data_IF_580523741582
#
_entry.id   IF_580523741582
#
_cell.length_a   1.000
_cell.length_b   1.000
_cell.length_c   1.000
_cell.angle_alpha   90.00
_cell.angle_beta   90.00
_cell.angle_gamma   90.00
#
_symmetry.space_group_name_H-M   'P 1'
#
loop_
_entity.id
_entity.type
_entity.pdbx_description
1 polymer ?
#
# COMPACT_ATOMS: atom_id res chain seq x y z
N UNK A 1 -11.73 2.03 -22.32
CA UNK A 1 -10.68 3.04 -22.57
C UNK A 1 -9.42 2.58 -21.92
N UNK A 2 -8.13 2.02 -22.41
CA UNK A 2 -6.97 1.97 -21.91
C UNK A 2 -6.28 3.30 -21.48
N UNK A 3 -6.14 4.00 -20.17
CA UNK A 3 -5.51 4.85 -19.60
C UNK A 3 -4.61 4.89 -18.33
N UNK A 4 -4.06 3.58 -18.44
CA UNK A 4 -3.04 2.80 -17.37
C UNK A 4 -2.35 1.71 -17.74
N UNK A 5 -1.07 1.58 -17.04
CA UNK A 5 -0.16 1.03 -17.52
C UNK A 5 0.72 0.22 -16.54
N UNK A 6 0.94 -0.86 -16.56
CA UNK A 6 1.72 -1.57 -15.57
C UNK A 6 2.84 -2.21 -16.03
N UNK A 7 4.03 -1.75 -15.56
CA UNK A 7 5.19 -2.40 -16.29
C UNK A 7 5.81 -3.30 -15.35
N UNK A 8 5.95 -4.27 -15.45
CA UNK A 8 6.83 -5.44 -14.12
C UNK A 8 8.32 -5.70 -15.13
N UNK A 9 8.65 -6.61 -14.19
CA UNK A 9 10.00 -7.19 -14.49
C UNK A 9 9.69 -7.89 -15.58
N UNK A 10 11.62 -7.21 -16.19
CA UNK A 10 11.15 -8.09 -17.61
C UNK A 10 11.11 -7.36 -18.76
N UNK A 11 9.97 -5.87 -18.66
CA UNK A 11 9.99 -4.71 -19.58
C UNK A 11 8.50 -5.36 -20.47
N UNK A 12 7.84 -6.70 -19.32
CA UNK A 12 6.30 -6.97 -20.18
C UNK A 12 5.64 -5.70 -19.15
N UNK A 13 4.75 -5.16 -20.28
CA UNK A 13 3.61 -3.92 -20.13
C UNK A 13 2.56 -4.28 -19.75
N UNK A 14 1.59 -4.06 -19.00
CA UNK A 14 -0.30 -3.82 -18.91
C UNK A 14 -0.54 -3.30 -19.42
N UNK A 15 -2.02 -3.38 -19.66
CA UNK A 15 -2.72 -2.49 -20.36
C UNK A 15 -3.98 -2.16 -18.81
N UNK A 16 -4.33 -1.21 -18.11
CA UNK A 16 -5.16 -1.24 -16.85
C UNK A 16 -5.91 0.08 -17.34
N UNK A 17 -6.75 0.20 -16.24
CA UNK A 17 -7.78 1.37 -16.22
C UNK A 17 -6.96 2.69 -15.27
N UNK A 18 -7.02 3.62 -15.25
CA UNK A 18 -6.75 4.06 -13.66
C UNK A 18 -7.56 4.74 -13.48
N UNK A 19 -7.87 4.44 -11.81
CA UNK A 19 -8.68 4.69 -10.80
C UNK A 19 -8.36 6.39 -9.89
N UNK A 20 -7.10 6.11 -9.68
CA UNK A 20 -6.53 7.37 -9.19
C UNK A 20 -5.20 7.49 -9.95
N UNK A 21 -5.05 8.78 -10.54
CA UNK A 21 -4.02 9.01 -11.32
C UNK A 21 -2.36 9.46 -10.89
N UNK A 22 -1.51 9.39 -11.62
CA UNK A 22 0.18 9.00 -11.36
C UNK A 22 0.72 8.90 -11.61
N UNK A 23 2.19 8.67 -11.89
CA UNK A 23 3.18 8.47 -11.99
C UNK A 23 3.91 7.34 -10.99
N UNK A 24 4.52 6.06 -10.71
CA UNK A 24 5.19 5.90 -9.45
C UNK A 24 6.03 4.38 -10.27
N UNK A 25 6.97 3.80 -8.72
CA UNK A 25 7.15 2.57 -9.39
C UNK A 25 7.76 2.31 -7.75
N UNK A 26 7.87 0.95 -7.39
CA UNK A 26 8.03 -0.01 -6.27
C UNK A 26 8.26 -1.27 -6.58
N UNK A 27 8.23 -2.69 -5.21
CA UNK A 27 8.22 -3.74 -5.52
C UNK A 27 6.64 -4.25 -5.68
N UNK A 28 6.61 -5.22 -6.51
CA UNK A 28 4.65 -5.27 -6.58
C UNK A 28 4.90 -6.85 -5.57
N UNK A 29 3.62 -6.50 -4.84
CA UNK A 29 3.64 -7.32 -3.41
C UNK A 29 2.25 -7.68 -4.03
N UNK A 30 1.36 -8.44 -2.93
CA UNK A 30 0.21 -9.01 -2.93
C UNK A 30 -0.33 -9.52 -1.85
N UNK A 31 -1.57 -9.39 -1.69
CA UNK A 31 -2.35 -9.24 -0.40
C UNK A 31 -3.18 -10.10 -0.45
N UNK A 32 -3.91 -10.79 0.30
CA UNK A 32 -5.27 -11.71 0.26
C UNK A 32 -6.78 -11.46 0.96
N UNK A 33 -6.09 -10.17 1.65
CA UNK A 33 -7.16 -9.53 2.18
C UNK A 33 -8.61 -8.74 1.32
N UNK A 34 -9.61 -9.30 2.03
CA UNK A 34 -10.93 -9.17 0.93
C UNK A 34 -11.65 -7.93 1.89
N UNK A 35 -11.38 -7.87 3.06
CA UNK A 35 -12.10 -6.58 3.95
C UNK A 35 -10.90 -6.37 4.77
N UNK A 36 -10.99 -5.33 5.88
CA UNK A 36 -9.91 -4.60 6.16
C UNK A 36 -8.65 -4.55 5.21
N UNK A 37 -9.25 -4.11 3.85
CA UNK A 37 -7.87 -3.39 2.75
C UNK A 37 -7.88 -1.81 3.58
N UNK A 38 -8.96 -1.26 4.20
CA UNK A 38 -7.96 -0.02 4.83
C UNK A 38 -7.07 -0.22 6.30
N UNK A 39 -6.84 -1.60 6.59
CA UNK A 39 -5.30 -1.97 7.15
C UNK A 39 -4.31 -2.06 6.20
N UNK A 40 -4.78 -2.93 5.55
CA UNK A 40 -3.20 -3.18 4.53
C UNK A 40 -3.29 -1.87 3.48
N UNK A 41 -4.35 -1.43 3.33
CA UNK A 41 -3.80 0.23 2.72
C UNK A 41 -2.95 1.77 3.41
N UNK A 42 -3.22 1.03 4.70
CA UNK A 42 -2.60 2.11 5.95
C UNK A 42 -1.39 1.15 7.15
N UNK A 43 -1.18 0.50 6.38
CA UNK A 43 0.06 -0.75 6.84
C UNK A 43 1.59 0.03 7.03
N UNK A 44 2.14 0.28 7.04
CA UNK A 44 3.60 0.94 6.93
C UNK A 44 4.49 -0.25 6.24
N UNK A 45 4.09 -1.52 6.57
CA UNK A 45 4.63 -2.57 5.72
C UNK A 45 4.73 -2.53 4.48
N UNK A 46 4.02 -1.76 3.97
CA UNK A 46 4.00 -1.44 2.20
C UNK A 46 4.43 -0.60 1.40
N UNK A 47 5.23 0.35 2.58
CA UNK A 47 5.73 1.61 2.25
C UNK A 47 7.11 1.25 1.21
N UNK A 48 7.06 2.05 -0.10
CA UNK A 48 7.89 1.76 -1.03
C UNK A 48 7.74 0.76 -1.91
N UNK A 49 6.40 0.00 -1.67
CA UNK A 49 5.82 -0.83 -2.06
C UNK A 49 4.63 -0.92 -3.41
N UNK A 50 4.45 -1.52 -4.52
CA UNK A 50 3.02 -1.83 -5.36
C UNK A 50 2.05 -2.88 -4.67
N UNK A 51 0.89 -3.04 -4.08
CA UNK A 51 -0.16 -3.56 -3.29
C UNK A 51 -0.90 -4.20 -3.89
N UNK A 52 -0.88 -5.14 -4.65
CA UNK A 52 -1.82 -6.26 -5.49
C UNK A 52 -2.39 -6.84 -4.18
N UNK A 53 -3.95 -6.49 -4.92
CA UNK A 53 -5.41 -7.08 -4.08
C UNK A 53 -5.62 -8.30 -4.85
N UNK A 54 -5.84 -9.78 -4.57
CA UNK A 54 -6.25 -11.14 -4.55
C UNK A 54 -7.39 -11.24 -5.51
N UNK A 55 -8.23 -10.44 -4.09
CA UNK A 55 -9.60 -10.64 -4.21
C UNK A 55 -9.98 -9.86 -5.50
N UNK A 56 -11.05 -10.43 -6.07
CA UNK A 56 -11.78 -9.15 -7.39
C UNK A 56 -11.88 -8.31 -7.36
N UNK A 57 -12.84 -7.72 -6.19
CA UNK A 57 -13.57 -6.51 -6.32
C UNK A 57 -12.83 -5.87 -4.61
N UNK A 58 -12.64 -4.73 -4.38
CA UNK A 58 -12.27 -3.83 -3.21
C UNK A 58 -12.87 -3.01 -3.44
N UNK A 59 -13.11 -2.82 -1.54
CA UNK A 59 -14.10 -1.41 -1.28
C UNK A 59 -15.66 -1.77 -1.04
N UNK A 60 -16.13 -3.09 -1.45
CA UNK A 60 -18.18 -3.18 -0.97
C UNK A 60 -18.06 -2.81 0.32
N UNK A 61 -17.54 -2.44 1.65
CA UNK A 61 -17.31 -2.03 2.97
C UNK A 61 -17.14 -0.56 3.65
N UNK A 62 -17.23 0.17 2.33
CA UNK A 62 -16.92 1.56 2.45
C UNK A 62 -15.51 2.07 3.18
N UNK A 63 -14.83 2.93 3.15
CA UNK A 63 -13.60 3.61 3.78
C UNK A 63 -14.08 3.41 5.30
N UNK A 64 -13.27 2.75 6.32
CA UNK A 64 -13.69 3.47 7.74
C UNK A 64 -12.42 3.13 8.43
N UNK A 65 -12.05 4.72 8.94
CA UNK A 65 -10.68 5.54 9.60
C UNK A 65 -10.28 4.59 11.03
N UNK A 66 -11.51 3.52 11.84
CA UNK A 66 -11.34 3.11 12.43
C UNK A 66 -10.50 2.25 12.76
N UNK A 67 -10.28 1.66 11.59
CA UNK A 67 -9.61 0.47 10.66
C UNK A 67 -7.71 0.66 10.01
N UNK A 68 -7.32 1.78 10.38
CA UNK A 68 -6.15 2.54 9.93
C UNK A 68 -5.56 1.73 10.90
N UNK A 69 -4.48 1.51 10.10
CA UNK A 69 -3.28 1.01 11.19
C UNK A 69 -2.10 2.86 11.09
N UNK A 70 -2.17 3.35 10.18
CA UNK A 70 -1.49 4.83 10.50
C UNK A 70 -2.02 5.67 9.78
N UNK A 71 -1.82 7.06 9.67
CA UNK A 71 -2.38 8.22 9.19
C UNK A 71 -2.15 8.59 7.92
N UNK A 72 -1.98 7.56 6.57
CA UNK A 72 -1.99 7.83 5.46
C UNK A 72 -1.92 6.19 4.97
N UNK A 73 -2.15 5.66 3.65
CA UNK A 73 -1.79 5.44 2.72
C UNK A 73 -0.73 4.96 2.29
N UNK A 74 0.08 4.00 3.13
CA UNK A 74 1.39 3.08 3.01
C UNK A 74 1.80 2.58 1.51
N UNK A 75 1.06 2.03 0.37
CA UNK A 75 1.52 1.70 -0.93
C UNK A 75 2.03 2.57 -1.69
N UNK A 76 3.17 2.82 -2.18
CA UNK A 76 3.28 3.14 -3.68
C UNK A 76 2.07 3.84 -4.84
N UNK A 77 1.01 2.32 -4.73
CA UNK A 77 0.11 2.29 -5.71
C UNK A 77 -0.25 1.11 -5.37
N UNK A 78 -1.88 1.26 -5.71
CA UNK A 78 -2.76 0.00 -5.79
C UNK A 78 -3.37 -0.63 -6.91
N UNK A 79 -2.83 -1.72 -6.91
CA UNK A 79 -3.33 -2.55 -7.92
C UNK A 79 -4.62 -3.46 -7.92
N UNK A 80 -5.61 -3.59 -8.68
CA UNK A 80 -6.90 -4.35 -8.38
C UNK A 80 -7.32 -4.65 -9.39
N UNK A 81 -8.40 -6.22 -9.23
CA UNK A 81 -9.17 -6.24 -10.61
C UNK A 81 -10.03 -5.64 -10.29
N UNK A 82 -10.83 -5.18 -9.89
CA UNK A 82 -12.05 -3.75 -9.55
C UNK A 82 -11.41 -3.30 -8.05
N UNK A 83 -11.96 -2.05 -8.40
CA UNK A 83 -11.75 -1.04 -7.17
C UNK A 83 -13.18 -0.18 -7.11
N UNK A 84 -13.86 0.06 -5.75
CA UNK A 84 -15.37 0.97 -6.44
C UNK A 84 -14.68 1.95 -6.09
N UNK A 85 -16.06 3.07 -6.22
CA UNK A 85 -15.62 4.24 -6.56
C UNK A 85 -15.20 5.03 -4.88
N UNK A 86 -15.91 4.49 -4.51
CA UNK A 86 -15.19 5.15 -2.95
C UNK A 86 -13.65 5.00 -2.48
N UNK A 87 -13.53 3.89 -2.84
CA UNK A 87 -12.01 3.21 -2.66
C UNK A 87 -10.97 4.55 -3.51
N UNK A 88 -11.41 4.20 -4.75
CA UNK A 88 -10.84 5.17 -5.81
C UNK A 88 -10.33 6.42 -5.62
N UNK A 89 -11.51 7.12 -4.63
CA UNK A 89 -11.88 8.66 -4.29
C UNK A 89 -10.93 8.76 -3.11
N UNK A 90 -10.44 8.17 -2.31
CA UNK A 90 -9.89 8.26 -1.23
C UNK A 90 -8.36 7.69 -1.30
N UNK A 91 -8.31 7.08 -2.50
CA UNK A 91 -6.85 6.97 -2.72
C UNK A 91 -6.30 8.20 -3.78
N UNK A 92 -7.32 8.31 -4.84
CA UNK A 92 -7.09 10.30 -5.26
C UNK A 92 -6.97 11.10 -4.30
N UNK A 93 -7.49 11.50 -3.25
CA UNK A 93 -7.47 12.36 -1.75
C UNK A 93 -5.79 12.23 -1.71
N UNK A 94 -5.37 10.76 -1.48
CA UNK A 94 -4.33 10.34 -0.80
C UNK A 94 -2.79 10.93 -1.72
N UNK A 95 -3.35 11.03 -3.50
CA UNK A 95 -2.40 11.20 -3.99
C UNK A 95 -1.75 10.03 -4.46
N UNK A 96 -2.32 8.57 -4.01
CA UNK A 96 -2.09 7.26 -4.38
C UNK A 96 -2.60 6.78 -5.72
N UNK A 97 -1.58 6.47 -6.80
CA UNK A 97 -1.96 6.08 -8.09
C UNK A 97 -2.92 4.68 -7.85
N UNK A 98 -4.18 4.43 -8.23
CA UNK A 98 -4.57 3.18 -8.49
C UNK A 98 -4.99 2.83 -9.94
N UNK A 99 -4.63 1.65 -9.76
CA UNK A 99 -5.32 0.91 -11.39
C UNK A 99 -6.04 -0.34 -11.35
N UNK A 100 -6.88 -0.59 -12.02
CA UNK A 100 -7.51 -2.01 -12.52
C UNK A 100 -8.07 -2.51 -13.57
N UNK A 101 -9.01 -3.38 -13.49
CA UNK A 101 -9.39 -3.74 -15.05
C UNK A 101 -8.17 -4.85 -15.72
N UNK A 102 -7.09 -5.26 -14.67
CA UNK A 102 -6.33 -6.10 -15.60
C UNK A 102 -6.46 -7.97 -14.74
N UNK A 103 -5.60 -8.69 -15.21
CA UNK A 103 -5.40 -10.16 -14.37
C UNK A 103 -4.73 -9.90 -13.47
N UNK A 104 -5.56 -9.85 -11.95
CA UNK A 104 -4.96 -9.45 -11.04
C UNK A 104 -4.30 -11.11 -10.47
N UNK A 105 -4.90 -12.26 -11.08
CA UNK A 105 -4.37 -13.32 -10.81
C UNK A 105 -3.27 -14.26 -11.91
N UNK A 106 -2.87 -13.72 -12.45
CA UNK A 106 -1.90 -14.03 -13.51
C UNK A 106 -0.79 -13.33 -12.73
N UNK A 107 -0.59 -11.72 -12.31
CA UNK A 107 0.25 -11.37 -11.40
C UNK A 107 0.73 -11.99 -10.34
N UNK A 108 -0.46 -11.96 -9.10
CA UNK A 108 -0.42 -12.75 -7.76
C UNK A 108 0.54 -14.29 -8.00
N UNK A 109 0.16 -14.69 -8.78
CA UNK A 109 1.00 -16.44 -9.82
C UNK A 109 1.85 -16.35 -9.53
N UNK A 110 2.89 -15.17 -10.42
CA UNK A 110 4.21 -15.18 -10.72
C UNK A 110 4.61 -14.49 -9.52
N UNK A 111 4.63 -13.22 -8.78
CA UNK A 111 4.80 -12.86 -7.24
C UNK A 111 5.05 -14.14 -6.34
N UNK A 112 3.88 -15.40 -6.44
CA UNK A 112 4.09 -16.39 -5.69
C UNK A 112 5.30 -17.29 -5.93
N UNK A 113 5.54 -17.42 -7.37
CA UNK A 113 6.61 -18.09 -7.74
C UNK A 113 7.63 -17.84 -8.10
N UNK A 114 8.27 -16.30 -8.13
CA UNK A 114 9.55 -15.80 -8.40
C UNK A 114 9.40 -14.82 -7.23
N UNK A 115 8.61 -14.18 -6.22
CA UNK A 115 8.91 -13.30 -5.10
C UNK A 115 8.75 -12.03 -5.80
N UNK A 116 9.01 -11.22 -4.73
CA UNK A 116 8.20 -9.75 -5.45
C UNK A 116 9.40 -9.22 -6.41
N UNK A 117 8.52 -8.84 -7.40
CA UNK A 117 9.35 -7.76 -8.52
C UNK A 117 9.41 -6.51 -8.69
N UNK A 118 10.31 -6.14 -9.35
CA UNK A 118 9.74 -4.40 -9.92
C UNK A 118 8.77 -4.11 -10.49
N UNK A 119 8.30 -3.18 -10.50
CA UNK A 119 7.36 -2.18 -10.91
C UNK A 119 7.32 -1.23 -11.21
N UNK A 120 6.68 -0.78 -12.05
CA UNK A 120 6.32 0.76 -12.81
C UNK A 120 5.17 1.09 -13.14
N UNK A 121 4.08 1.79 -12.49
CA UNK A 121 2.97 2.49 -12.75
C UNK A 121 2.87 3.65 -13.54
N UNK A 122 2.48 4.29 -14.55
CA UNK A 122 1.51 5.11 -15.48
C UNK A 122 -0.11 5.26 -15.59
N UNK A 123 -0.52 6.06 -14.59
CA UNK A 123 -2.06 6.13 -14.53
C UNK A 123 -2.53 7.43 -14.70
N UNK A 124 -3.61 7.73 -15.71
CA UNK A 124 -4.57 8.89 -15.73
C UNK A 124 -4.40 9.14 -17.51
N UNK A 125 -4.79 10.39 -17.91
CA UNK A 125 -5.17 10.58 -19.70
C UNK A 125 -4.43 10.75 -20.01
N UNK A 126 -3.26 11.09 -20.19
CA UNK A 126 -1.93 11.47 -20.58
C UNK A 126 -0.26 9.72 -20.44
N UNK A 127 -1.18 9.10 -19.64
CA UNK A 127 -0.31 8.10 -19.38
C UNK A 127 -0.14 7.40 -20.75
N UNK A 128 1.24 6.40 -20.94
CA UNK A 128 2.27 6.12 -21.47
C UNK A 128 2.79 4.60 -21.28
N UNK A 129 2.72 3.59 -22.22
CA UNK A 129 3.76 2.51 -21.86
C UNK A 129 5.48 2.82 -21.14
N UNK A 130 5.47 3.90 -22.40
CA UNK A 130 7.27 4.67 -21.84
C UNK A 130 7.23 5.09 -20.22
N UNK A 131 6.20 5.92 -19.94
CA UNK A 131 6.14 6.26 -18.91
C UNK A 131 6.14 5.24 -17.58
N UNK A 132 5.68 3.86 -17.68
CA UNK A 132 5.61 3.01 -16.84
C UNK A 132 6.81 2.27 -17.15
N UNK A 133 7.86 2.33 -18.03
CA UNK A 133 8.55 1.70 -18.57
C UNK A 133 9.67 2.79 -18.01
N UNK A 134 9.56 3.82 -17.76
CA UNK A 134 10.62 4.57 -17.30
C UNK A 134 11.13 4.58 -15.27
N UNK A 135 9.38 4.45 -15.22
CA UNK A 135 9.15 4.05 -13.48
C UNK A 135 10.16 2.87 -13.44
N UNK A 136 9.35 1.41 -13.99
CA UNK A 136 10.46 0.07 -13.65
C UNK A 136 11.59 0.27 -13.98
N UNK A 137 12.61 1.08 -14.57
CA UNK A 137 13.76 1.37 -15.17
C UNK A 137 14.25 2.08 -13.70
N UNK A 138 13.75 2.96 -13.01
CA UNK A 138 13.99 3.28 -11.64
C UNK A 138 14.16 2.83 -10.69
N UNK A 139 12.84 1.84 -10.36
CA UNK A 139 12.66 0.86 -9.07
C UNK A 139 14.27 -0.06 -8.53
N UNK A 140 13.36 -0.16 -7.45
CA UNK A 140 14.84 -0.49 -6.47
C UNK A 140 14.46 -1.62 -6.07
N UNK A 141 15.09 -2.73 -5.98
CA UNK A 141 14.50 -3.46 -4.68
C UNK A 141 14.67 -3.24 -2.77
N UNK A 142 13.36 -3.90 -2.84
CA UNK A 142 13.71 -3.48 -1.15
C UNK A 142 14.90 -3.24 -0.35
N UNK A 143 15.71 -4.52 -0.62
CA UNK A 143 16.65 -4.24 0.02
C UNK A 143 17.82 -3.14 -0.26
N UNK A 144 17.80 -2.45 -1.16
CA UNK A 144 18.27 -1.17 -1.45
C UNK A 144 17.82 -0.17 -1.06
N UNK A 145 17.11 -0.03 -0.06
CA UNK A 145 16.52 0.86 0.56
C UNK A 145 17.02 0.98 1.80
N UNK A 146 17.42 2.19 2.00
CA UNK A 146 18.30 2.17 3.25
C UNK A 146 17.51 2.96 4.84
N UNK A 147 16.69 3.73 4.52
CA UNK A 147 15.79 4.37 4.91
C UNK A 147 14.26 4.71 5.56
N UNK A 148 14.09 3.37 5.03
CA UNK A 148 11.98 3.11 5.30
C UNK A 148 11.85 3.07 6.61
N UNK A 149 12.30 2.36 7.61
CA UNK A 149 12.32 2.67 8.97
C UNK A 149 11.77 3.76 9.21
N UNK A 150 12.95 4.69 9.07
CA UNK A 150 12.52 6.09 9.41
C UNK A 150 11.32 6.79 8.81
N UNK A 151 11.09 6.34 7.31
CA UNK A 151 10.13 7.09 6.81
C UNK A 151 8.38 6.58 7.18
N UNK A 152 8.73 5.51 8.23
CA UNK A 152 7.40 5.29 8.66
C UNK A 152 7.57 5.11 10.28
N UNK A 153 8.61 5.54 11.15
CA UNK A 153 8.57 5.72 12.45
C UNK A 153 8.28 7.17 12.61
N UNK A 154 7.57 6.97 13.74
CA UNK A 154 7.12 8.21 14.75
C UNK A 154 8.32 9.53 14.77
N UNK A 155 7.99 10.78 14.51
CA UNK A 155 9.29 11.69 14.76
C UNK A 155 9.46 11.83 15.88
N UNK A 156 9.02 11.59 17.09
CA UNK A 156 8.97 12.37 18.59
C UNK A 156 8.54 11.10 19.19
N UNK A 157 8.50 11.30 20.36
CA UNK A 157 8.36 9.85 21.47
C UNK A 157 6.71 10.27 21.74
N UNK A 158 6.18 9.42 21.76
CA UNK A 158 4.72 9.60 22.35
C UNK A 158 4.13 8.69 23.65
N UNK A 159 3.15 9.27 24.18
CA UNK A 159 3.17 8.30 25.37
C UNK A 159 1.50 8.23 25.78
N UNK A 160 0.95 6.94 25.20
CA UNK A 160 -0.63 6.74 24.92
C UNK A 160 -1.04 6.26 26.26
N UNK A 161 -2.66 6.12 26.23
CA UNK A 161 -2.96 5.82 27.57
C UNK A 161 -2.34 6.59 29.03
N UNK A 162 -1.57 7.60 29.41
CA UNK A 162 -0.64 8.34 30.20
C UNK A 162 -1.26 7.84 31.51
N UNK A 163 -2.97 7.77 31.88
CA UNK A 163 -3.23 7.51 33.43
C UNK A 163 -3.59 6.25 33.83
N UNK A 164 -3.19 5.19 32.54
CA UNK A 164 -3.67 3.54 32.92
C UNK A 164 -2.96 3.24 34.18
N UNK A 165 -3.08 2.41 34.79
CA UNK A 165 -2.96 1.66 35.81
C UNK A 165 -2.07 0.43 35.52
N UNK A 166 -2.11 0.05 34.53
CA UNK A 166 -1.92 -1.33 33.93
C UNK A 166 0.07 -1.37 33.59
N UNK A 167 1.01 -2.50 32.99
CA UNK A 167 2.41 -2.27 32.94
C UNK A 167 2.85 -1.09 32.21
N UNK A 168 3.81 -0.26 32.30
CA UNK A 168 4.40 0.40 31.60
C UNK A 168 5.02 -0.68 30.10
N UNK A 169 4.80 -0.16 29.28
CA UNK A 169 5.46 -0.60 27.97
C UNK A 169 6.11 0.35 27.03
N UNK A 170 7.46 0.04 27.18
CA UNK A 170 8.34 1.10 25.78
C UNK A 170 8.47 -0.17 24.30
N UNK A 171 7.42 1.14 23.12
CA UNK A 171 7.10 0.62 22.07
C UNK A 171 8.01 1.22 21.11
N UNK A 172 9.13 0.50 20.61
CA UNK A 172 10.44 1.15 19.75
C UNK A 172 9.78 0.76 18.40
N UNK A 173 8.99 2.03 17.69
CA UNK A 173 8.39 2.18 17.03
C UNK A 173 9.24 2.09 15.59
N UNK A 174 9.26 1.41 14.81
CA UNK A 174 10.12 1.36 13.04
C UNK A 174 8.62 0.60 11.75
N UNK A 175 7.61 1.55 12.33
CA UNK A 175 6.85 1.05 11.56
C UNK A 175 5.74 0.22 12.30
N UNK A 176 5.36 0.52 13.11
CA UNK A 176 4.45 -0.31 14.28
C UNK A 176 3.13 0.62 13.60
N UNK A 177 2.04 -0.57 13.55
CA UNK A 177 0.53 -0.75 13.08
C UNK A 177 -0.15 -0.16 14.84
N UNK A 178 -0.86 0.85 14.33
CA UNK A 178 -2.14 1.44 15.25
C UNK A 178 -2.39 0.22 15.80
N UNK A 179 -3.13 -0.75 15.59
CA UNK A 179 -3.33 -1.96 16.41
C UNK A 179 -2.62 -2.57 17.53
N UNK A 180 -1.40 -2.09 17.11
CA UNK A 180 -0.36 -2.71 18.19
C UNK A 180 -0.55 -1.80 19.42
N UNK A 181 -0.88 -0.69 19.58
CA UNK A 181 -0.74 0.46 20.33
C UNK A 181 -2.02 0.33 21.51
N UNK A 182 -3.43 0.35 20.14
CA UNK A 182 -4.76 -0.19 20.69
C UNK A 182 -4.63 -1.41 21.77
N UNK A 183 -4.45 -2.06 20.85
CA UNK A 183 -4.20 -3.58 21.96
C UNK A 183 -3.69 -3.64 23.65
N UNK A 184 -2.42 -2.54 23.41
CA UNK A 184 -1.90 -2.49 24.36
C UNK A 184 -2.79 -1.63 25.62
N UNK A 185 -3.31 -0.53 24.71
CA UNK A 185 -4.10 0.49 25.83
C UNK A 185 -5.21 -0.20 26.51
N UNK A 186 -5.89 -1.31 25.22
CA UNK A 186 -7.21 -2.17 25.96
C UNK A 186 -7.03 -2.87 26.92
N UNK A 187 -5.78 -3.06 26.94
CA UNK A 187 -5.25 -3.84 28.38
C UNK A 187 -4.58 -3.10 29.24
N UNK A 188 -5.05 -1.60 29.80
CA UNK A 188 -4.59 -1.03 30.44
C UNK A 188 -2.92 -0.71 30.66
N UNK A 189 -2.49 -0.78 29.69
CA UNK A 189 -1.00 -0.35 29.39
C UNK A 189 -0.69 1.12 29.17
N UNK A 190 0.29 1.65 30.01
CA UNK A 190 0.46 2.87 29.70
C UNK A 190 2.02 2.28 28.47
N UNK A 191 1.56 3.19 27.20
CA UNK A 191 2.88 2.59 26.05
C UNK A 191 3.76 4.27 26.11
N UNK A 192 4.79 3.76 25.36
CA UNK A 192 5.82 4.78 25.39
C UNK A 192 6.51 4.18 24.45
#
# INVERSE_FOLDING_TARGET
MTDAYVAVEGERVIEARARSPGTTNGELVFTTAYTGYEESLTDPSYEEQILTFSYPLIGNYGVREERFESDRVQPNAVVARELTDDVAEWLAEEGVPAVDHLDTREIVTEIRDEGAMKCGIAAGPDATEEDALAQLRQCKHMSEHRDIGKQVSVEEAEVHNPDGDGPRVALVDCGAKGSITDSLVERDAVVH
#
